data_IF_326102153706
#
_entry.id   IF_326102153706
#
_cell.length_a   1.000
_cell.length_b   1.000
_cell.length_c   1.000
_cell.angle_alpha   90.00
_cell.angle_beta   90.00
_cell.angle_gamma   90.00
#
_symmetry.space_group_name_H-M   'P 1'
#
loop_
_entity.id
_entity.type
_entity.pdbx_description
1 polymer ?
#
# COMPACT_ATOMS: atom_id res chain seq x y z
N UNK A 1 -13.52 1.49 8.16
CA UNK A 1 -12.98 2.40 7.65
C UNK A 1 -11.84 2.08 6.85
N UNK A 2 -11.01 0.99 7.19
CA UNK A 2 -10.02 0.79 5.83
C UNK A 2 -10.85 -0.04 4.63
N UNK A 3 -11.39 -1.02 4.71
CA UNK A 3 -12.20 -1.43 3.43
C UNK A 3 -13.44 -0.50 2.86
N UNK A 4 -13.92 0.29 3.82
CA UNK A 4 -13.91 1.57 2.64
C UNK A 4 -13.58 2.05 1.83
N UNK A 5 -12.00 2.13 2.14
CA UNK A 5 -11.05 3.15 1.44
C UNK A 5 -10.05 2.41 0.33
N UNK A 6 -10.52 0.68 0.66
CA UNK A 6 -10.06 0.17 -0.31
C UNK A 6 -10.54 0.00 -1.47
N UNK A 7 -11.98 -0.50 -1.19
CA UNK A 7 -13.13 -0.27 -2.05
C UNK A 7 -13.02 0.94 -2.98
N UNK A 8 -12.97 2.26 -2.34
CA UNK A 8 -13.10 3.46 -3.01
C UNK A 8 -11.17 3.49 -3.98
N UNK A 9 -10.34 3.08 -3.47
CA UNK A 9 -9.03 2.55 -4.10
C UNK A 9 -9.31 1.60 -4.77
N UNK A 10 -10.43 0.79 -5.36
CA UNK A 10 -10.71 -0.25 -6.87
C UNK A 10 -11.46 0.75 -7.29
N UNK A 11 -12.22 1.26 -7.22
CA UNK A 11 -13.34 2.04 -7.80
C UNK A 11 -12.38 3.29 -8.61
N UNK A 12 -11.40 4.04 -7.88
CA UNK A 12 -10.57 4.71 -8.94
C UNK A 12 -9.49 4.32 -10.28
N UNK A 13 -9.24 3.06 -9.90
CA UNK A 13 -8.50 2.05 -10.95
C UNK A 13 -9.99 1.06 -11.44
N UNK A 14 -10.44 1.54 -11.45
CA UNK A 14 -12.52 0.52 -12.49
C UNK A 14 -12.44 -0.85 -12.39
N UNK A 15 -11.60 -1.30 -10.95
CA UNK A 15 -11.94 -2.60 -10.78
C UNK A 15 -11.06 -3.50 -11.68
N UNK A 16 -9.57 -2.94 -12.76
CA UNK A 16 -9.31 -3.21 -13.44
C UNK A 16 -7.77 -3.86 -12.66
N UNK A 17 -8.12 -5.57 -11.92
CA UNK A 17 -6.88 -6.21 -11.88
C UNK A 17 -5.79 -6.11 -12.46
N UNK A 18 -5.53 -6.22 -13.98
CA UNK A 18 -3.78 -6.04 -14.66
C UNK A 18 -3.64 -4.76 -14.34
N UNK A 19 -4.25 -3.87 -14.37
CA UNK A 19 -3.71 -2.38 -13.75
C UNK A 19 -3.65 -2.49 -12.42
N UNK A 20 -3.95 -2.50 -11.69
CA UNK A 20 -3.54 -3.03 -10.22
C UNK A 20 -2.37 -3.28 -10.27
N UNK A 21 -2.19 -4.66 -10.58
CA UNK A 21 -1.25 -5.28 -10.23
C UNK A 21 0.05 -4.63 -11.27
N UNK A 22 -0.18 -4.34 -12.19
CA UNK A 22 0.87 -3.22 -12.88
C UNK A 22 1.50 -2.18 -12.13
N UNK A 23 0.58 -1.61 -11.63
CA UNK A 23 1.00 -0.28 -10.86
C UNK A 23 1.54 -0.24 -9.59
N UNK A 24 1.44 -1.84 -8.80
CA UNK A 24 1.76 -2.43 -7.79
C UNK A 24 3.32 -2.91 -8.03
N UNK A 25 3.68 -3.23 -9.48
CA UNK A 25 5.38 -3.95 -9.39
C UNK A 25 5.90 -2.52 -9.71
N UNK A 26 5.53 -1.51 -10.84
CA UNK A 26 6.23 -0.19 -11.12
C UNK A 26 6.53 0.49 -9.59
N UNK A 27 5.50 0.27 -9.04
CA UNK A 27 5.59 1.22 -7.48
C UNK A 27 6.70 0.63 -6.28
N UNK A 28 7.48 -1.05 -6.65
CA UNK A 28 8.15 -1.79 -5.27
C UNK A 28 9.29 -0.79 -5.12
N UNK A 29 9.61 0.01 -6.54
CA UNK A 29 11.00 0.33 -6.16
C UNK A 29 11.12 1.70 -5.85
N UNK A 30 10.29 2.47 -6.13
CA UNK A 30 10.13 3.60 -5.84
C UNK A 30 8.96 4.26 -5.45
N UNK A 31 9.05 5.49 -4.35
CA UNK A 31 7.79 6.17 -3.50
C UNK A 31 6.86 6.86 -5.03
N UNK A 32 6.09 6.32 -5.05
CA UNK A 32 5.12 6.15 -5.96
C UNK A 32 3.96 6.15 -6.23
N UNK A 33 2.64 6.34 -6.87
CA UNK A 33 1.83 5.52 -6.87
C UNK A 33 1.05 5.18 -5.08
N UNK A 34 0.65 6.20 -4.08
CA UNK A 34 0.53 5.08 -2.92
C UNK A 34 -0.75 4.58 -2.95
N UNK A 35 -1.46 4.71 -3.67
CA UNK A 35 -3.19 4.35 -3.97
C UNK A 35 -2.76 3.19 -3.89
N UNK A 36 -2.02 2.28 -4.40
CA UNK A 36 -1.65 0.75 -5.23
C UNK A 36 -1.55 0.16 -4.04
N UNK A 37 -0.69 0.68 -2.58
CA UNK A 37 0.15 0.10 -2.01
C UNK A 37 -0.41 -0.66 -1.02
N UNK A 38 0.00 -2.12 -1.42
CA UNK A 38 -0.38 -2.98 0.12
C UNK A 38 -0.02 -2.90 1.65
N UNK A 39 -0.71 -3.48 2.22
CA UNK A 39 0.12 -3.35 3.90
C UNK A 39 1.46 -4.09 3.91
N UNK A 40 2.32 -5.12 3.28
CA UNK A 40 3.36 -5.04 2.79
C UNK A 40 3.93 -4.14 1.84
N UNK A 41 3.93 -3.63 1.14
CA UNK A 41 4.73 -2.49 0.66
C UNK A 41 4.98 -1.51 1.62
N UNK A 42 4.06 -0.99 2.63
CA UNK A 42 3.85 -0.34 3.43
C UNK A 42 4.55 -0.43 4.39
N UNK A 43 4.74 -1.48 4.89
CA UNK A 43 5.63 -2.28 5.84
C UNK A 43 7.41 -1.96 5.62
N UNK A 44 7.80 -2.60 4.31
CA UNK A 44 8.69 -2.36 3.24
C UNK A 44 8.96 -0.62 3.48
N UNK A 45 8.51 -0.17 2.92
CA UNK A 45 8.77 1.02 3.05
C UNK A 45 8.85 1.93 4.48
N UNK A 46 8.33 1.63 5.79
CA UNK A 46 8.24 2.35 6.93
C UNK A 46 9.76 1.40 7.15
N UNK A 47 10.02 0.54 7.17
CA UNK A 47 11.80 -0.27 7.05
C UNK A 47 12.60 0.95 6.17
N UNK A 48 12.27 1.00 5.34
CA UNK A 48 13.46 2.07 4.51
C UNK A 48 13.67 3.86 5.72
N UNK A 49 12.75 4.30 6.26
CA UNK A 49 12.80 5.29 7.35
C UNK A 49 13.52 5.16 8.56
N UNK A 50 14.74 6.01 8.62
CA UNK A 50 15.62 6.23 9.80
C UNK A 50 14.59 6.14 11.41
N UNK A 51 14.97 5.19 11.90
CA UNK A 51 14.42 5.26 13.16
C UNK A 51 12.97 4.56 13.43
N UNK A 52 12.28 4.50 12.17
CA UNK A 52 11.38 3.76 12.11
C UNK A 52 10.94 2.08 12.04
N UNK A 53 12.38 1.42 12.10
CA UNK A 53 11.97 -0.16 11.54
C UNK A 53 11.35 -0.91 12.57
N UNK A 54 11.71 -0.56 13.98
CA UNK A 54 11.14 -1.50 15.06
C UNK A 54 9.46 -1.62 15.18
N UNK A 55 9.05 -0.44 14.73
CA UNK A 55 7.44 0.08 14.30
C UNK A 55 7.03 -0.79 13.37
N UNK A 56 8.08 -1.06 12.21
CA UNK A 56 7.16 -1.81 11.14
C UNK A 56 6.35 -2.74 11.06
N UNK A 57 6.41 -3.87 12.27
CA UNK A 57 5.72 -5.01 12.43
C UNK A 57 3.66 -4.85 13.31
N UNK A 58 4.11 -3.77 13.69
CA UNK A 58 2.47 -2.88 14.45
C UNK A 58 1.47 -3.14 13.39
N UNK A 59 2.16 -2.38 12.04
CA UNK A 59 1.35 -2.36 10.81
C UNK A 59 0.59 -3.67 10.31
N UNK A 60 1.10 -4.39 10.45
CA UNK A 60 0.56 -6.99 10.14
C UNK A 60 -0.49 -6.73 10.65
N UNK A 61 -1.55 -7.04 9.96
CA UNK A 61 -3.31 -7.08 10.24
C UNK A 61 -3.72 -5.86 10.85
N UNK A 62 -2.82 -4.79 10.76
CA UNK A 62 -3.31 -3.41 11.09
C UNK A 62 -4.70 -2.52 10.21
N UNK A 63 -4.90 -3.21 8.92
CA UNK A 63 -5.90 -2.90 7.79
C UNK A 63 -4.81 -1.66 7.38
N UNK A 64 -4.05 -0.96 7.73
CA UNK A 64 -3.01 0.42 7.04
C UNK A 64 -2.62 -0.63 5.68
N UNK A 65 -3.01 0.34 4.73
CA UNK A 65 -2.78 0.11 3.61
C UNK A 65 -2.74 1.78 2.34
N UNK A 66 -2.16 1.66 1.27
CA UNK A 66 -1.90 3.39 0.92
C UNK A 66 -2.88 3.60 0.51
N UNK A 67 -4.20 3.05 -0.01
CA UNK A 67 -5.59 3.88 -0.05
C UNK A 67 -6.45 4.37 0.96
N UNK A 68 -5.55 4.21 2.73
CA UNK A 68 -6.44 4.94 3.14
C UNK A 68 -5.75 6.12 3.80
#
# INVERSE_FOLDING_TARGET
TSFHYGIMALKRINYDKKELDRRREESLNENRDVIVWSNDRVIQWLTTIQGLKEYANNLAESGVHGGL
#
